data_IF_435122398241
#
_entry.id   IF_435122398241
#
_cell.length_a   1.000
_cell.length_b   1.000
_cell.length_c   1.000
_cell.angle_alpha   90.00
_cell.angle_beta   90.00
_cell.angle_gamma   90.00
#
_symmetry.space_group_name_H-M   'P 1'
#
loop_
_entity.id
_entity.type
_entity.pdbx_description
1 polymer ?
#
# COMPACT_ATOMS: atom_id res chain seq x y z
N UNK A 1 -53.94 -51.43 20.58
CA UNK A 1 -54.86 -49.95 20.35
C UNK A 1 -54.78 -49.24 18.96
N UNK A 2 -56.08 -49.44 18.45
CA UNK A 2 -55.62 -48.91 17.17
C UNK A 2 -54.49 -48.87 15.92
N UNK A 3 -54.40 -49.78 15.37
CA UNK A 3 -55.06 -50.32 14.08
C UNK A 3 -54.72 -49.24 12.72
N UNK A 4 -53.88 -49.53 11.98
CA UNK A 4 -54.57 -49.77 10.94
C UNK A 4 -55.62 -48.76 9.33
N UNK A 5 -54.88 -49.43 8.21
CA UNK A 5 -55.47 -48.14 7.45
C UNK A 5 -56.68 -48.55 6.40
N UNK A 6 -57.16 -47.53 5.66
CA UNK A 6 -58.15 -47.50 4.62
C UNK A 6 -57.94 -46.95 3.32
N UNK A 7 -58.64 -47.21 2.40
CA UNK A 7 -58.58 -48.57 1.39
C UNK A 7 -58.74 -47.82 -0.08
N UNK A 8 -58.47 -49.39 -1.00
CA UNK A 8 -58.80 -48.61 -2.17
C UNK A 8 -60.15 -48.48 -3.11
N UNK A 9 -60.21 -48.12 -3.78
CA UNK A 9 -61.64 -47.99 -4.86
C UNK A 9 -62.52 -47.37 -5.53
N UNK A 10 -62.68 -46.93 -6.80
CA UNK A 10 -62.99 -48.04 -7.58
C UNK A 10 -62.88 -47.05 -8.75
N UNK A 11 -62.49 -48.12 -10.19
CA UNK A 11 -62.71 -48.14 -11.61
C UNK A 11 -64.20 -47.32 -11.99
N UNK A 12 -64.57 -46.82 -13.07
CA UNK A 12 -64.24 -46.70 -14.71
C UNK A 12 -64.69 -45.39 -14.80
N UNK A 13 -64.47 -45.23 -16.41
CA UNK A 13 -64.94 -45.75 -17.49
C UNK A 13 -63.72 -44.52 -18.30
N UNK A 14 -63.82 -45.35 -19.57
CA UNK A 14 -62.31 -45.07 -20.82
C UNK A 14 -63.36 -43.96 -21.74
N UNK A 15 -62.34 -43.02 -22.49
CA UNK A 15 -62.17 -43.04 -23.40
C UNK A 15 -61.13 -42.39 -23.93
N UNK A 16 -60.58 -43.40 -24.96
CA UNK A 16 -59.23 -43.23 -25.84
C UNK A 16 -59.55 -42.31 -27.24
N UNK A 17 -58.72 -41.18 -27.74
CA UNK A 17 -57.87 -41.24 -29.07
C UNK A 17 -56.51 -40.92 -28.79
N UNK A 18 -55.73 -42.31 -29.46
CA UNK A 18 -54.76 -42.14 -30.02
C UNK A 18 -54.42 -40.57 -30.29
N UNK A 19 -52.97 -39.76 -29.75
CA UNK A 19 -52.32 -38.94 -30.76
C UNK A 19 -50.74 -39.42 -29.87
N UNK A 20 -50.55 -39.17 -31.53
CA UNK A 20 -48.90 -39.64 -31.79
C UNK A 20 -48.12 -38.84 -31.10
N UNK A 21 -46.90 -39.90 -30.40
CA UNK A 21 -45.19 -39.86 -29.74
C UNK A 21 -44.86 -38.49 -30.84
N UNK A 22 -44.60 -37.24 -30.08
CA UNK A 22 -43.31 -36.65 -30.40
C UNK A 22 -42.58 -35.96 -29.35
N UNK A 23 -41.36 -36.38 -29.44
CA UNK A 23 -40.12 -36.01 -28.28
C UNK A 23 -40.16 -34.89 -28.49
N UNK A 24 -40.10 -34.33 -26.87
CA UNK A 24 -39.18 -32.91 -26.84
C UNK A 24 -37.97 -32.68 -27.16
N UNK A 25 -38.18 -31.81 -28.23
CA UNK A 25 -36.75 -31.58 -29.23
C UNK A 25 -36.06 -30.56 -27.94
N UNK A 26 -35.04 -30.44 -27.91
CA UNK A 26 -33.43 -29.54 -27.38
C UNK A 26 -33.96 -28.02 -27.23
N UNK A 27 -34.39 -27.63 -25.69
CA UNK A 27 -34.45 -26.62 -25.77
C UNK A 27 -33.09 -25.47 -25.63
N UNK A 28 -33.27 -25.16 -27.14
CA UNK A 28 -32.16 -23.37 -27.09
C UNK A 28 -32.13 -22.58 -26.53
N UNK A 29 -29.99 -23.16 -25.75
CA UNK A 29 -29.78 -22.19 -24.88
C UNK A 29 -29.88 -20.57 -25.86
N UNK A 30 -30.99 -19.74 -25.91
CA UNK A 30 -31.21 -18.45 -25.90
C UNK A 30 -30.09 -17.61 -25.73
N UNK A 31 -28.97 -17.41 -26.59
CA UNK A 31 -27.36 -16.50 -26.53
C UNK A 31 -28.30 -14.98 -26.74
N UNK A 32 -27.96 -14.37 -25.73
CA UNK A 32 -28.49 -12.81 -25.26
C UNK A 32 -27.81 -12.64 -26.63
N UNK A 33 -27.73 -11.29 -27.35
CA UNK A 33 -26.95 -11.35 -28.14
C UNK A 33 -26.31 -10.09 -27.52
N UNK A 34 -25.00 -10.24 -27.31
CA UNK A 34 -24.52 -9.04 -26.30
C UNK A 34 -24.71 -7.53 -26.89
N UNK A 35 -24.89 -6.45 -26.14
CA UNK A 35 -24.67 -5.32 -26.04
C UNK A 35 -23.69 -4.65 -27.03
N UNK A 36 -23.79 -3.66 -27.48
CA UNK A 36 -23.14 -2.52 -28.58
C UNK A 36 -21.44 -2.71 -27.31
N UNK A 37 -22.24 -1.88 -26.38
CA UNK A 37 -21.41 -1.61 -25.20
C UNK A 37 -20.23 -2.76 -24.29
N UNK A 38 -21.10 -3.87 -24.24
CA UNK A 38 -20.31 -5.17 -23.96
C UNK A 38 -19.48 -5.59 -25.35
N UNK A 39 -19.71 -5.44 -26.64
CA UNK A 39 -19.11 -5.75 -27.40
C UNK A 39 -17.69 -4.96 -27.81
N UNK A 40 -18.19 -3.50 -27.78
CA UNK A 40 -16.64 -2.50 -27.46
C UNK A 40 -15.43 -2.97 -26.47
N UNK A 41 -16.45 -3.23 -25.23
CA UNK A 41 -15.39 -3.58 -24.11
C UNK A 41 -14.49 -4.72 -24.36
N UNK A 42 -15.04 -5.73 -25.02
CA UNK A 42 -14.47 -6.79 -25.81
C UNK A 42 -13.65 -6.48 -26.35
N UNK A 43 -13.50 -5.93 -27.76
CA UNK A 43 -12.66 -5.70 -28.45
C UNK A 43 -11.91 -4.23 -28.17
N UNK A 44 -12.02 -4.08 -27.26
CA UNK A 44 -11.15 -3.02 -26.11
C UNK A 44 -10.08 -3.79 -25.42
N UNK A 45 -10.32 -4.75 -24.76
CA UNK A 45 -9.90 -5.97 -24.25
C UNK A 45 -9.09 -6.54 -24.97
N UNK A 46 -9.62 -7.19 -26.34
CA UNK A 46 -8.29 -7.87 -27.06
C UNK A 46 -7.70 -7.26 -27.59
N UNK A 47 -7.68 -5.57 -28.07
CA UNK A 47 -6.44 -4.72 -28.52
C UNK A 47 -5.61 -4.71 -27.66
N UNK A 48 -5.94 -4.64 -26.35
CA UNK A 48 -5.22 -4.24 -25.14
C UNK A 48 -4.28 -5.83 -25.46
N UNK A 49 -4.56 -6.82 -25.28
CA UNK A 49 -4.28 -8.24 -24.81
C UNK A 49 -3.41 -8.27 -25.82
N UNK A 50 -3.35 -8.17 -27.09
CA UNK A 50 -2.68 -7.96 -28.11
C UNK A 50 -1.48 -7.04 -27.81
N UNK A 51 -1.63 -5.56 -27.63
CA UNK A 51 -0.42 -4.78 -27.65
C UNK A 51 0.27 -4.89 -26.44
N UNK A 52 -0.26 -5.09 -25.43
CA UNK A 52 -0.15 -5.31 -23.95
C UNK A 52 1.58 -5.97 -23.65
N UNK A 53 1.96 -6.50 -24.77
CA UNK A 53 3.94 -7.30 -24.77
C UNK A 53 4.48 -6.27 -25.26
N UNK A 54 3.83 -5.98 -26.36
CA UNK A 54 4.76 -4.78 -27.20
C UNK A 54 4.63 -3.35 -26.74
N UNK A 55 3.32 -2.87 -25.69
CA UNK A 55 3.87 -1.57 -25.20
C UNK A 55 4.80 -2.01 -23.70
N UNK A 56 4.60 -3.25 -23.24
CA UNK A 56 5.06 -3.00 -22.24
C UNK A 56 7.05 -3.32 -22.53
N UNK A 57 7.36 -3.96 -23.52
CA UNK A 57 8.71 -3.72 -24.26
C UNK A 57 9.13 -2.70 -24.32
N UNK A 58 8.56 -1.80 -25.21
CA UNK A 58 8.36 -0.36 -25.92
C UNK A 58 9.33 0.71 -24.55
N UNK A 59 8.25 0.47 -23.30
CA UNK A 59 8.23 1.06 -21.85
C UNK A 59 9.77 0.66 -21.43
N UNK A 60 9.94 -0.58 -21.30
CA UNK A 60 11.12 -0.69 -20.67
C UNK A 60 12.08 -0.66 -21.46
N UNK A 61 12.00 -0.86 -22.83
CA UNK A 61 13.36 -0.10 -23.76
C UNK A 61 13.92 1.29 -23.19
N UNK A 62 12.66 2.22 -22.92
CA UNK A 62 12.47 4.00 -22.84
C UNK A 62 12.68 3.84 -21.58
N UNK A 63 12.35 3.25 -20.73
CA UNK A 63 13.19 3.05 -19.00
C UNK A 63 14.67 3.20 -19.11
N UNK A 64 14.85 1.88 -20.15
CA UNK A 64 16.25 1.54 -20.11
C UNK A 64 17.15 2.61 -20.67
N UNK A 65 16.66 3.19 -21.85
CA UNK A 65 17.66 4.83 -22.14
C UNK A 65 17.42 5.77 -21.27
N UNK A 66 16.60 6.57 -20.53
CA UNK A 66 16.40 7.06 -19.83
C UNK A 66 17.60 6.94 -18.64
N UNK A 67 17.23 6.18 -18.25
CA UNK A 67 18.42 5.91 -17.03
C UNK A 67 19.68 5.59 -17.32
N UNK A 68 20.36 5.14 -19.08
CA UNK A 68 21.44 5.22 -19.24
C UNK A 68 22.09 6.98 -19.48
N UNK A 69 20.89 7.65 -20.19
CA UNK A 69 21.01 9.28 -20.15
C UNK A 69 21.26 9.65 -18.38
N UNK A 70 20.64 9.40 -17.94
CA UNK A 70 20.82 10.02 -16.48
C UNK A 70 22.04 9.36 -15.40
N UNK A 71 22.38 8.36 -16.16
CA UNK A 71 24.08 7.83 -15.39
C UNK A 71 25.61 8.54 -16.48
N UNK A 72 24.54 8.64 -17.83
CA UNK A 72 25.86 9.66 -18.40
C UNK A 72 25.79 10.91 -17.79
N UNK A 73 24.91 12.06 -18.06
CA UNK A 73 24.80 13.06 -17.15
C UNK A 73 25.74 13.02 -15.71
N UNK A 74 25.70 11.91 -14.84
CA UNK A 74 26.45 11.70 -13.45
C UNK A 74 24.85 12.54 -12.74
N UNK A 75 23.59 11.94 -12.77
CA UNK A 75 22.40 12.17 -12.07
C UNK A 75 22.55 11.01 -11.26
N UNK A 76 22.24 11.50 -9.88
CA UNK A 76 21.66 10.53 -8.89
C UNK A 76 20.19 9.29 -9.36
N UNK A 77 21.08 8.06 -9.33
CA UNK A 77 19.60 7.24 -10.10
C UNK A 77 19.03 6.64 -8.73
N UNK A 78 19.54 6.69 -7.71
CA UNK A 78 18.54 6.05 -6.73
C UNK A 78 19.37 4.90 -6.27
N UNK A 79 19.14 4.17 -4.99
CA UNK A 79 19.73 3.17 -4.69
C UNK A 79 18.98 1.80 -6.01
N UNK A 80 19.79 0.88 -5.97
CA UNK A 80 19.90 -0.72 -6.89
C UNK A 80 18.63 -1.46 -6.38
N UNK A 81 17.82 -2.15 -6.75
CA UNK A 81 16.94 -3.12 -5.98
C UNK A 81 18.20 -4.18 -5.37
N UNK A 82 19.04 -4.26 -5.56
CA UNK A 82 20.37 -5.43 -4.66
C UNK A 82 20.54 -4.62 -3.55
N UNK A 83 21.28 -3.14 -3.63
CA UNK A 83 21.38 -2.32 -2.34
C UNK A 83 20.17 -2.21 -1.57
N UNK A 84 18.68 -1.81 -2.19
CA UNK A 84 17.70 -2.19 -1.35
C UNK A 84 17.56 -3.09 -0.23
N UNK A 85 18.18 -4.61 -1.06
CA UNK A 85 17.91 -5.29 -0.06
C UNK A 85 18.78 -5.67 0.95
N UNK A 86 19.84 -4.98 0.93
CA UNK A 86 20.95 -5.10 2.23
C UNK A 86 20.40 -4.43 3.37
N UNK A 87 20.02 -3.32 3.18
CA UNK A 87 18.99 -2.45 3.95
C UNK A 87 18.04 -2.91 4.67
N UNK A 88 18.24 -3.51 5.83
CA UNK A 88 17.09 -4.73 6.81
C UNK A 88 16.86 -3.71 7.66
N UNK A 89 15.64 -3.95 7.83
CA UNK A 89 15.10 -3.29 9.20
C UNK A 89 15.92 -3.26 10.49
N UNK A 90 16.34 -4.77 10.74
CA UNK A 90 16.74 -5.45 11.89
C UNK A 90 18.21 -4.70 12.26
N UNK A 91 18.79 -4.37 10.94
CA UNK A 91 20.35 -3.34 10.64
C UNK A 91 20.40 -2.41 11.08
N UNK A 92 18.87 -1.85 11.07
CA UNK A 92 18.67 -0.32 11.22
C UNK A 92 19.51 0.19 12.58
N UNK A 93 19.78 1.48 12.30
CA UNK A 93 20.12 2.05 13.91
C UNK A 93 19.25 2.42 14.43
N UNK A 94 17.80 2.82 13.39
CA UNK A 94 16.94 3.73 14.34
C UNK A 94 15.24 2.23 14.61
N UNK A 95 15.88 2.15 15.94
CA UNK A 95 14.72 1.39 16.65
C UNK A 95 13.30 1.75 16.74
N UNK A 96 13.02 3.14 16.26
CA UNK A 96 11.66 3.63 16.01
C UNK A 96 10.86 2.18 15.75
N UNK A 97 9.32 2.34 16.31
CA UNK A 97 8.43 1.42 15.61
C UNK A 97 7.25 2.50 15.77
N UNK A 98 6.79 2.01 14.15
CA UNK A 98 5.46 2.68 13.69
C UNK A 98 4.84 1.29 12.95
N UNK A 99 3.08 1.66 13.56
CA UNK A 99 2.05 0.64 13.29
C UNK A 99 1.47 0.94 12.47
N UNK A 100 0.67 0.81 11.21
CA UNK A 100 -0.22 1.00 10.26
C UNK A 100 -1.17 -0.31 10.69
N UNK A 101 -2.47 0.34 11.57
CA UNK A 101 -3.86 0.18 12.19
C UNK A 101 -4.60 -0.48 11.01
N UNK A 102 -4.23 -1.91 10.46
CA UNK A 102 -6.00 -1.97 9.27
C UNK A 102 -7.11 -2.68 10.02
N UNK A 103 -7.83 -2.35 10.88
CA UNK A 103 -9.09 -2.73 11.79
C UNK A 103 -9.96 -1.94 11.49
N UNK A 104 -9.97 -1.70 9.74
CA UNK A 104 -10.59 -0.03 9.35
C UNK A 104 -11.82 -0.92 8.21
N UNK A 105 -11.96 -1.87 8.05
CA UNK A 105 -12.37 -2.83 6.79
C UNK A 105 -13.92 -2.70 6.46
N UNK A 106 -14.57 -2.54 7.92
CA UNK A 106 -16.05 -2.14 7.79
C UNK A 106 -16.36 -0.90 7.32
N UNK A 107 -15.54 0.38 7.38
CA UNK A 107 -15.85 1.12 7.06
C UNK A 107 -15.10 1.80 5.53
N UNK A 108 -14.33 1.20 4.92
CA UNK A 108 -13.68 1.16 3.52
C UNK A 108 -14.88 0.40 2.36
N UNK A 109 -14.86 1.22 1.17
CA UNK A 109 -15.73 0.48 -0.18
C UNK A 109 -14.04 -0.56 -0.60
N UNK A 110 -14.33 -1.35 -1.11
CA UNK A 110 -13.13 -1.75 -2.39
C UNK A 110 -12.14 -1.41 -3.10
N UNK A 111 -12.60 -0.04 -3.03
CA UNK A 111 -11.86 0.95 -3.76
C UNK A 111 -10.79 1.61 -2.61
N UNK A 112 -11.00 1.74 -1.94
CA UNK A 112 -10.80 2.59 -0.64
C UNK A 112 -9.68 1.70 -0.02
N UNK A 113 -9.74 0.39 0.36
CA UNK A 113 -9.14 -0.88 0.39
C UNK A 113 -7.87 -1.21 -1.00
N UNK A 114 -8.48 -0.53 -1.82
CA UNK A 114 -7.13 -0.40 -2.91
C UNK A 114 -6.11 0.45 -2.54
N UNK A 115 -6.47 1.46 -2.23
CA UNK A 115 -6.23 2.74 -2.00
C UNK A 115 -5.09 3.03 -0.71
N UNK A 116 -5.61 1.82 0.49
CA UNK A 116 -5.13 1.41 1.62
C UNK A 116 -3.97 1.07 1.02
N UNK A 117 -3.56 -0.04 0.16
CA UNK A 117 -2.90 -1.58 0.36
C UNK A 117 -1.88 -0.12 -0.84
N UNK A 118 -2.08 0.48 -1.44
CA UNK A 118 -0.89 1.31 -2.21
C UNK A 118 -0.38 2.17 -0.82
N UNK A 119 -1.12 2.91 0.02
CA UNK A 119 -0.54 3.68 0.92
C UNK A 119 0.58 2.73 1.40
N UNK A 120 0.10 1.79 2.14
CA UNK A 120 1.36 0.57 2.62
C UNK A 120 2.20 0.37 1.67
N UNK A 121 2.18 0.30 0.51
CA UNK A 121 2.92 -0.08 -0.66
C UNK A 121 3.96 1.11 -0.23
N UNK A 122 3.56 2.38 -0.58
CA UNK A 122 4.43 3.82 -0.33
C UNK A 122 5.25 3.57 0.49
N UNK A 123 4.64 3.71 1.76
CA UNK A 123 5.07 3.41 3.39
C UNK A 123 6.20 2.73 2.95
N UNK A 124 6.11 1.72 2.70
CA UNK A 124 7.33 -0.01 2.57
C UNK A 124 8.64 0.83 2.09
N UNK A 125 8.17 1.09 0.85
CA UNK A 125 9.04 1.75 -0.40
C UNK A 125 9.68 2.64 0.22
N UNK A 126 9.18 3.62 0.79
CA UNK A 126 10.32 4.77 0.83
C UNK A 126 11.11 4.23 2.88
N UNK A 127 10.03 3.58 3.26
CA UNK A 127 11.32 2.80 4.53
C UNK A 127 12.67 2.41 4.00
N UNK A 128 12.29 1.11 3.09
CA UNK A 128 13.32 0.91 2.21
C UNK A 128 14.27 1.15 1.30
N UNK A 129 14.27 2.52 1.51
CA UNK A 129 15.36 3.21 0.53
C UNK A 129 15.88 4.97 2.04
N UNK A 130 15.08 4.56 3.16
CA UNK A 130 15.45 5.47 4.21
C UNK A 130 17.03 5.43 4.61
N UNK A 131 18.07 5.97 4.89
CA UNK A 131 19.48 5.50 5.17
C UNK A 131 19.44 4.36 6.85
N UNK A 132 18.24 4.89 7.42
CA UNK A 132 17.60 3.69 8.74
C UNK A 132 16.67 3.79 8.81
N UNK A 133 15.89 2.77 7.98
CA UNK A 133 14.08 2.28 8.30
C UNK A 133 13.80 2.58 9.60
N UNK A 134 12.69 2.71 9.55
CA UNK A 134 12.09 2.24 11.00
C UNK A 134 11.32 1.10 11.08
N UNK A 135 11.09 0.88 12.41
CA UNK A 135 10.65 -0.69 12.58
C UNK A 135 9.31 -0.44 12.61
N UNK A 136 8.65 -0.80 10.81
CA UNK A 136 7.45 -0.87 10.36
C UNK A 136 6.47 -2.54 10.90
N UNK A 137 5.31 -2.09 11.39
CA UNK A 137 4.05 -3.21 11.51
C UNK A 137 2.93 -2.79 10.72
N UNK A 138 1.97 -3.35 10.30
CA UNK A 138 1.02 -3.85 9.59
C UNK A 138 0.19 -4.80 10.58
N UNK A 139 -0.40 -4.21 11.47
CA UNK A 139 -1.28 -4.87 12.22
C UNK A 139 -3.13 -4.71 12.09
N UNK A 140 -4.01 -5.63 12.69
CA UNK A 140 -5.27 -6.03 12.44
C UNK A 140 -5.29 -6.45 10.66
N UNK A 141 -4.55 -7.24 9.93
CA UNK A 141 -4.84 -7.01 8.77
C UNK A 141 -5.73 -8.42 8.40
N UNK A 142 -7.39 -8.15 8.45
CA UNK A 142 -8.21 -9.06 8.16
C UNK A 142 -9.01 -8.93 6.72
N UNK A 143 -10.23 -9.31 6.62
CA UNK A 143 -10.97 -9.03 5.92
C UNK A 143 -10.75 -8.61 4.82
N UNK A 144 -11.54 -7.67 3.84
CA UNK A 144 -10.88 -6.94 2.27
C UNK A 144 -9.38 -6.70 2.42
N UNK A 145 -9.12 -6.04 3.33
CA UNK A 145 -7.42 -5.74 3.21
C UNK A 145 -6.92 -6.83 3.04
N UNK A 146 -6.64 -7.81 3.72
CA UNK A 146 -6.02 -9.26 3.18
C UNK A 146 -6.41 -9.66 2.43
N UNK A 147 -7.58 -9.95 1.78
CA UNK A 147 -7.84 -10.49 0.63
C UNK A 147 -6.99 -9.79 -0.56
N UNK A 148 -6.67 -8.36 -0.26
CA UNK A 148 -6.87 -7.75 -1.42
C UNK A 148 -4.92 -7.43 -1.32
N UNK A 149 -4.38 -7.96 -0.40
CA UNK A 149 -2.82 -8.05 -0.10
C UNK A 149 -2.77 -8.94 -0.91
N UNK A 150 -3.28 -10.54 -0.18
CA UNK A 150 -3.05 -11.74 -0.71
C UNK A 150 -3.26 -12.28 -2.20
N UNK A 151 -3.85 -11.35 -2.60
CA UNK A 151 -4.35 -11.28 -4.23
C UNK A 151 -3.15 -10.66 -4.93
N UNK A 152 -2.24 -9.99 -4.59
CA UNK A 152 -0.91 -9.57 -4.90
C UNK A 152 0.12 -10.21 -5.01
N UNK A 153 0.37 -10.48 -3.53
CA UNK A 153 1.31 -11.75 -2.86
C UNK A 153 2.49 -10.65 -3.12
N UNK A 154 2.50 -9.66 -2.93
CA UNK A 154 4.23 -9.14 -2.74
C UNK A 154 4.66 -9.16 -1.67
N UNK A 155 3.82 -8.53 -0.76
CA UNK A 155 3.82 -8.30 0.90
C UNK A 155 4.64 -9.47 1.21
N UNK A 156 4.46 -10.70 1.35
CA UNK A 156 4.77 -11.79 2.07
C UNK A 156 6.27 -11.71 1.75
N UNK A 157 6.91 -10.88 0.53
CA UNK A 157 8.44 -10.84 0.73
C UNK A 157 9.16 -9.38 1.68
N UNK A 158 8.31 -8.70 1.81
CA UNK A 158 8.55 -7.62 2.62
C UNK A 158 8.96 -8.17 4.01
N UNK A 159 10.02 -7.11 4.06
CA UNK A 159 11.29 -6.82 5.02
C UNK A 159 10.27 -5.75 6.08
N UNK A 160 8.83 -6.23 6.73
CA UNK A 160 8.13 -5.85 7.77
C UNK A 160 7.52 -6.66 8.71
N UNK A 161 6.85 -6.56 9.88
CA UNK A 161 6.13 -7.59 10.72
C UNK A 161 4.64 -6.93 10.27
N UNK A 162 4.06 -8.30 10.44
CA UNK A 162 2.51 -8.53 9.69
C UNK A 162 2.07 -9.40 10.42
N UNK A 163 0.89 -8.77 11.43
CA UNK A 163 0.30 -9.00 12.42
C UNK A 163 -1.41 -9.05 11.73
N UNK A 164 -2.15 -10.20 12.21
CA UNK A 164 -3.36 -10.31 11.97
C UNK A 164 -4.18 -9.42 13.15
N UNK A 165 -3.34 -9.42 14.31
CA UNK A 165 -4.43 -9.18 15.72
C UNK A 165 -4.13 -8.04 15.53
N UNK A 166 -5.01 -7.04 16.46
CA UNK A 166 -5.12 -5.63 17.04
C UNK A 166 -3.14 -5.64 17.84
N UNK A 167 -3.18 -4.34 17.75
CA UNK A 167 -1.65 -3.80 18.05
C UNK A 167 -1.91 -3.78 19.19
N UNK A 168 -2.97 -3.72 20.10
CA UNK A 168 -3.03 -4.01 21.53
C UNK A 168 -2.55 -5.36 22.30
N UNK A 169 -2.52 -6.29 21.24
CA UNK A 169 -2.29 -7.52 21.55
C UNK A 169 -0.57 -7.55 21.62
N UNK A 170 -0.14 -6.45 20.40
CA UNK A 170 0.95 -6.29 20.24
C UNK A 170 1.88 -6.21 21.11
N UNK A 171 1.83 -5.05 21.62
CA UNK A 171 2.31 -4.17 22.35
C UNK A 171 1.82 -3.87 23.73
N UNK A 172 2.51 -3.67 24.57
CA UNK A 172 1.97 -2.89 25.83
C UNK A 172 1.03 -1.46 26.04
N UNK A 173 0.40 -1.75 26.28
CA UNK A 173 -0.80 -0.41 26.60
C UNK A 173 -0.26 0.89 26.40
N UNK A 174 0.75 0.83 27.78
CA UNK A 174 1.50 2.00 27.96
C UNK A 174 2.61 2.65 26.88
N UNK A 175 2.93 1.86 25.90
CA UNK A 175 3.95 2.26 24.97
C UNK A 175 3.30 2.94 24.17
N UNK A 176 1.90 2.86 23.81
CA UNK A 176 0.98 3.06 22.26
C UNK A 176 0.78 4.05 22.76
N UNK A 177 1.02 5.23 21.66
CA UNK A 177 0.39 6.19 21.06
C UNK A 177 0.09 6.36 20.14
N UNK A 178 -1.67 6.72 19.97
CA UNK A 178 -2.30 6.70 18.84
C UNK A 178 -2.29 7.89 17.88
N UNK A 179 -2.06 8.23 16.88
CA UNK A 179 -1.47 8.98 15.71
C UNK A 179 -3.11 10.00 15.28
N UNK A 180 -3.49 10.97 15.38
CA UNK A 180 -5.10 11.46 14.58
C UNK A 180 -4.57 13.11 15.07
N UNK A 181 -5.09 13.55 13.69
CA UNK A 181 -5.29 14.54 13.86
C UNK A 181 -6.37 15.93 14.82
N UNK A 182 -7.28 14.92 15.13
CA UNK A 182 -8.50 15.28 16.37
C UNK A 182 -7.89 15.45 17.64
N UNK A 183 -6.63 15.04 17.97
CA UNK A 183 -6.79 14.90 19.22
C UNK A 183 -6.52 16.08 19.57
N UNK A 184 -6.39 16.36 20.99
CA UNK A 184 -5.82 18.16 21.42
C UNK A 184 -4.44 18.22 21.77
N UNK A 185 -3.62 16.80 22.19
CA UNK A 185 -2.31 16.55 21.96
C UNK A 185 -1.05 16.66 21.22
N UNK A 186 -0.57 17.60 21.17
CA UNK A 186 0.39 17.75 19.91
C UNK A 186 1.86 16.87 20.64
N UNK A 187 2.34 16.13 19.22
CA UNK A 187 3.36 15.06 19.52
C UNK A 187 4.65 16.20 19.16
N UNK A 188 5.37 16.38 20.52
CA UNK A 188 6.76 17.59 20.21
C UNK A 188 7.93 16.70 19.57
N UNK A 189 7.90 15.21 19.68
CA UNK A 189 9.17 14.76 19.76
C UNK A 189 8.48 13.19 19.69
N UNK A 190 9.75 12.44 19.30
CA UNK A 190 9.30 10.91 19.04
C UNK A 190 10.12 10.52 20.27
N UNK A 191 10.13 9.71 21.16
CA UNK A 191 10.40 8.40 21.95
C UNK A 191 10.29 7.38 21.54
N UNK A 192 12.14 6.74 21.25
CA UNK A 192 12.06 5.69 21.16
C UNK A 192 11.74 4.64 21.69
N UNK A 193 11.22 4.06 23.03
CA UNK A 193 10.24 3.70 24.06
C UNK A 193 8.89 3.50 23.42
N UNK A 194 8.35 4.31 22.51
CA UNK A 194 6.92 4.47 21.99
C UNK A 194 6.98 4.07 20.69
N UNK A 195 5.65 3.06 20.85
CA UNK A 195 4.70 2.81 19.06
C UNK A 195 4.05 3.93 19.32
N UNK A 196 4.82 4.62 17.53
CA UNK A 196 3.40 5.28 17.08
C UNK A 196 2.64 4.30 16.28
N UNK A 197 0.98 4.66 16.49
CA UNK A 197 0.12 4.39 15.43
C UNK A 197 -0.38 5.11 14.48
N UNK A 198 -0.35 4.70 13.44
CA UNK A 198 -1.72 5.38 12.23
C UNK A 198 -2.24 4.56 11.60
N UNK A 199 -3.85 5.31 11.47
CA UNK A 199 -5.04 4.49 11.03
C UNK A 199 -4.92 4.57 9.90
N UNK A 200 -5.13 3.23 9.89
CA UNK A 200 -4.97 2.71 8.19
C UNK A 200 -6.51 2.84 6.87
N UNK A 201 -6.74 4.11 7.54
CA UNK A 201 -8.35 4.13 7.37
C UNK A 201 -8.12 5.03 5.58
N UNK A 202 -9.03 4.84 4.39
CA UNK A 202 -8.71 5.69 4.05
C UNK A 202 -10.15 6.28 3.72
N UNK A 203 -11.13 7.50 3.70
CA UNK A 203 -12.28 7.43 4.03
C UNK A 203 -12.41 9.06 3.61
N UNK A 204 -11.58 9.63 3.01
CA UNK A 204 -11.65 11.20 2.41
C UNK A 204 -12.49 12.07 3.34
N UNK A 205 -11.84 11.41 5.04
CA UNK A 205 -12.59 11.97 6.06
C UNK A 205 -14.09 11.96 6.08
N UNK A 206 -14.66 11.29 6.00
CA UNK A 206 -15.94 11.27 6.43
C UNK A 206 -16.30 10.81 7.33
N UNK A 207 -15.19 10.33 7.88
CA UNK A 207 -15.27 9.34 9.91
C UNK A 207 -14.58 10.52 10.66
N UNK A 208 -14.74 11.46 10.67
CA UNK A 208 -14.01 12.67 11.69
C UNK A 208 -14.03 12.05 12.58
N UNK A 209 -12.85 12.56 13.56
CA UNK A 209 -12.45 12.00 14.73
C UNK A 209 -12.39 10.04 15.50
N UNK A 210 -13.08 9.41 14.11
CA UNK A 210 -12.61 8.21 14.50
C UNK A 210 -11.53 7.42 14.94
N UNK A 211 -10.32 7.62 14.85
CA UNK A 211 -9.18 7.52 15.15
C UNK A 211 -9.05 7.82 16.29
N UNK A 212 -9.69 8.88 16.84
CA UNK A 212 -9.04 10.04 18.48
C UNK A 212 -10.30 9.35 19.23
N UNK A 213 -11.45 8.81 18.61
CA UNK A 213 -12.38 8.83 19.69
C UNK A 213 -12.07 7.12 20.21
N UNK A 214 -11.44 5.82 19.19
CA UNK A 214 -11.25 4.83 19.30
C UNK A 214 -10.14 4.85 20.17
N UNK A 215 -9.22 5.31 19.69
CA UNK A 215 -8.03 5.70 21.36
C UNK A 215 -8.47 6.20 22.67
N UNK A 216 -9.61 7.11 22.75
CA UNK A 216 -10.01 7.53 24.04
C UNK A 216 -10.99 6.08 24.30
N UNK A 217 -11.59 5.47 24.15
CA UNK A 217 -12.77 4.65 24.22
C UNK A 217 -11.75 3.16 24.97
N UNK A 218 -10.29 3.11 24.42
CA UNK A 218 -9.17 2.35 24.44
C UNK A 218 -8.50 2.62 25.75
N UNK A 219 -8.02 3.85 26.39
CA UNK A 219 -7.54 4.72 27.03
C UNK A 219 -5.93 5.21 26.79
N UNK A 220 -6.16 4.63 25.50
CA UNK A 220 -4.61 5.02 24.83
C UNK A 220 -4.48 6.35 24.91
N UNK A 221 -2.75 6.41 25.19
CA UNK A 221 -2.39 7.96 24.93
C UNK A 221 -2.54 8.12 23.50
N UNK A 222 -2.75 9.86 22.76
CA UNK A 222 -3.07 10.42 21.62
C UNK A 222 -2.57 11.36 21.12
N UNK A 223 -1.94 11.50 20.17
CA UNK A 223 -1.06 12.71 19.83
C UNK A 223 -1.53 13.52 18.27
N UNK A 224 -1.71 14.77 18.10
CA UNK A 224 -1.47 15.21 16.73
C UNK A 224 -0.12 15.56 16.26
N UNK A 225 0.18 15.86 15.06
CA UNK A 225 1.41 16.00 14.50
C UNK A 225 1.40 17.35 14.97
N UNK A 226 2.61 18.24 15.23
CA UNK A 226 2.70 19.54 15.35
C UNK A 226 2.71 20.48 13.82
N UNK A 227 2.12 19.80 13.02
CA UNK A 227 1.42 20.60 11.10
C UNK A 227 1.35 22.19 11.62
N UNK A 228 0.07 22.64 12.56
CA UNK A 228 -0.06 23.66 12.90
C UNK A 228 0.72 25.13 13.10
N UNK A 229 1.71 24.12 13.77
CA UNK A 229 3.08 25.35 14.51
C UNK A 229 3.84 26.12 13.46
N UNK A 230 3.89 24.84 12.53
CA UNK A 230 5.62 25.34 11.41
C UNK A 230 4.80 25.70 9.74
N UNK A 231 3.62 25.29 9.68
CA UNK A 231 2.63 25.76 8.41
C UNK A 231 1.15 25.97 8.21
N UNK A 232 0.73 27.24 7.33
CA UNK A 232 -0.35 27.17 7.21
C UNK A 232 -0.97 26.88 6.41
N UNK A 233 -1.75 25.99 6.13
CA UNK A 233 -2.38 25.27 5.32
C UNK A 233 -3.81 25.74 5.17
N UNK A 234 -4.37 25.59 3.73
CA UNK A 234 -5.86 26.40 3.60
C UNK A 234 -6.49 25.54 3.09
N UNK A 235 -5.59 23.85 2.84
CA UNK A 235 -6.67 22.96 3.51
C UNK A 235 -6.79 21.78 4.85
N UNK A 236 -7.28 21.21 4.95
CA UNK A 236 -7.98 20.16 5.72
C UNK A 236 -6.82 19.75 6.66
N UNK A 237 -6.43 19.15 7.71
CA UNK A 237 -4.89 19.51 8.70
C UNK A 237 -4.62 17.68 8.44
N UNK A 238 -5.98 17.00 8.03
CA UNK A 238 -5.78 15.48 7.88
C UNK A 238 -5.28 14.98 6.20
N UNK A 239 -3.89 14.12 6.73
CA UNK A 239 -2.79 13.22 6.20
C UNK A 239 -3.36 12.40 5.60
N UNK A 240 -2.85 11.38 4.19
CA UNK A 240 -2.66 10.50 4.13
C UNK A 240 -1.70 9.16 4.94
N UNK A 241 -2.22 7.80 4.62
CA UNK A 241 -1.27 7.28 5.32
C UNK A 241 0.21 7.37 5.62
N UNK A 242 0.52 7.46 3.58
CA UNK A 242 2.01 7.26 3.50
C UNK A 242 2.67 8.46 3.80
N UNK A 243 1.96 9.62 4.10
CA UNK A 243 2.64 11.37 4.62
C UNK A 243 3.21 11.14 5.75
N UNK A 244 1.79 10.97 6.85
CA UNK A 244 2.15 10.48 8.03
C UNK A 244 3.22 9.52 8.31
N UNK A 245 3.36 8.38 7.66
CA UNK A 245 4.69 7.90 7.90
C UNK A 245 5.95 8.07 7.57
N UNK A 246 5.48 8.81 6.23
CA UNK A 246 7.40 9.61 5.39
C UNK A 246 7.49 10.48 6.02
N UNK A 247 6.63 11.43 7.12
CA UNK A 247 6.98 12.60 7.59
C UNK A 247 7.62 12.20 9.04
N UNK A 248 7.34 11.16 9.89
CA UNK A 248 8.10 10.28 11.48
C UNK A 248 9.41 10.01 10.51
N UNK A 249 9.43 9.13 9.70
CA UNK A 249 10.64 8.49 9.05
C UNK A 249 11.56 9.75 8.57
N UNK A 250 10.73 10.93 8.21
CA UNK A 250 12.53 11.98 7.86
C UNK A 250 12.32 12.50 9.38
N UNK A 251 11.61 12.95 10.46
CA UNK A 251 12.07 13.32 11.23
C UNK A 251 13.05 12.39 12.34
N UNK A 252 12.69 11.35 12.19
CA UNK A 252 13.85 10.38 12.52
C UNK A 252 15.33 10.78 11.82
N UNK A 253 15.63 11.12 10.49
CA UNK A 253 16.59 11.66 10.14
C UNK A 253 17.19 13.20 10.38
N UNK A 254 16.17 14.04 10.64
CA UNK A 254 16.41 15.42 10.78
C UNK A 254 16.63 15.80 12.78
N UNK A 255 15.55 14.74 13.00
CA UNK A 255 14.82 15.67 14.24
C UNK A 255 14.62 17.11 14.21
N UNK A 256 14.01 17.35 13.18
CA UNK A 256 13.04 18.78 12.84
C UNK A 256 11.53 18.60 12.36
N UNK A 257 10.80 18.87 12.61
CA UNK A 257 9.21 18.92 12.42
C UNK A 257 8.85 19.23 10.79
N UNK A 258 9.84 21.03 10.99
CA UNK A 258 9.48 21.47 9.90
C UNK A 258 10.06 21.10 8.29
N UNK A 259 11.39 20.89 8.58
CA UNK A 259 11.69 20.07 7.33
C UNK A 259 11.48 18.89 6.95
N UNK A 260 11.22 17.63 8.05
CA UNK A 260 9.73 16.92 7.48
C UNK A 260 8.82 16.77 6.90
N UNK A 261 7.54 18.14 7.33
CA UNK A 261 7.27 18.38 6.81
C UNK A 261 7.19 18.77 4.82
N UNK A 262 8.65 19.78 5.01
CA UNK A 262 8.60 20.44 3.93
C UNK A 262 8.78 19.09 2.72
N UNK A 263 9.98 18.23 3.32
CA UNK A 263 10.56 17.11 2.19
C UNK A 263 8.98 16.25 1.89
N UNK A 264 8.47 15.96 2.18
CA UNK A 264 7.02 15.31 1.83
C UNK A 264 5.88 15.54 1.67
N UNK A 265 5.46 17.07 1.76
CA UNK A 265 4.32 17.71 1.75
C UNK A 265 4.37 18.38 0.33
N UNK A 266 3.80 18.22 -0.69
CA UNK A 266 3.74 19.41 -1.97
C UNK A 266 3.78 20.36 -2.30
N UNK A 267 4.94 21.15 -2.38
CA UNK A 267 5.03 22.50 -2.53
C UNK A 267 3.27 23.22 -3.03
N UNK A 268 2.98 22.79 -3.87
CA UNK A 268 1.53 23.36 -4.43
C UNK A 268 0.77 23.70 -3.83
N UNK A 269 0.29 22.58 -2.54
CA UNK A 269 -0.29 23.22 -0.97
C UNK A 269 -0.36 24.36 -0.53
N UNK A 270 0.26 25.24 -1.31
CA UNK A 270 0.28 26.54 -0.65
C UNK A 270 0.70 27.03 0.74
N UNK A 271 1.59 26.17 1.24
CA UNK A 271 2.29 26.27 2.64
C UNK A 271 3.19 27.80 2.40
N UNK A 272 2.71 28.71 3.70
CA UNK A 272 3.47 29.92 3.57
C UNK A 272 4.31 28.96 5.46
N UNK A 273 5.67 29.27 5.59
CA UNK A 273 6.51 28.87 6.79
C UNK A 273 5.66 30.43 7.84
N UNK A 274 5.82 29.86 8.90
CA UNK A 274 5.35 30.91 10.16
C UNK A 274 6.45 31.00 10.59
N UNK A 275 6.86 32.49 10.56
CA UNK A 275 8.42 33.15 10.94
C UNK A 275 8.17 33.20 12.58
N UNK A 276 8.39 32.42 12.98
CA UNK A 276 8.85 32.33 14.72
C UNK A 276 10.15 33.19 15.39
N UNK A 277 9.39 34.29 15.24
CA UNK A 277 10.38 35.44 16.29
C UNK A 277 9.15 36.65 16.64
N UNK A 278 9.11 36.86 18.10
CA UNK A 278 8.88 38.11 19.16
C UNK A 278 7.78 38.87 18.96
N UNK A 279 7.20 38.70 19.92
CA UNK A 279 6.09 39.60 20.47
C UNK A 279 7.49 41.12 20.71
N UNK A 280 7.28 41.92 20.02
CA UNK A 280 7.56 44.01 20.66
C UNK A 280 6.18 44.83 19.81
N UNK A 281 5.57 44.96 20.49
CA UNK A 281 4.31 45.96 19.84
C UNK A 281 4.90 46.85 18.84
N UNK A 282 4.33 47.72 17.93
CA UNK A 282 3.40 49.13 17.97
C UNK A 282 2.67 48.86 17.26
N UNK A 283 1.66 49.83 17.29
CA UNK A 283 0.51 50.19 16.57
C UNK A 283 0.28 51.31 15.49
N UNK A 284 0.71 51.47 14.40
CA UNK A 284 -0.28 52.69 13.89
C UNK A 284 -0.78 52.73 12.87
N UNK A 285 -2.55 53.07 12.85
CA UNK A 285 -3.07 52.73 11.34
C UNK A 285 -2.42 53.96 10.15
N UNK A 286 -2.87 53.74 9.12
CA UNK A 286 -3.39 54.60 7.99
C UNK A 286 -3.78 53.94 6.90
N UNK A 287 -4.97 54.77 7.07
CA UNK A 287 -6.58 54.12 6.22
C UNK A 287 -6.42 55.06 4.55
N UNK A 288 -6.17 54.16 3.67
CA UNK A 288 -6.29 54.79 2.40
C UNK A 288 -7.67 53.90 1.28
N UNK A 289 -8.83 54.44 1.30
CA UNK A 289 -9.64 54.01 0.24
C UNK A 289 -8.91 53.61 -1.21
N UNK A 290 -9.67 52.79 -2.12
CA UNK A 290 -11.07 53.47 -2.72
C UNK A 290 -11.27 52.11 -3.98
N UNK A 291 -12.23 51.64 -4.24
CA UNK A 291 -12.93 51.20 -5.38
C UNK A 291 -12.41 49.62 -5.75
N UNK A 292 -12.93 48.63 -6.66
CA UNK A 292 -14.26 48.71 -7.03
C UNK A 292 -14.86 47.26 -6.70
N UNK A 293 -16.68 47.10 -7.04
CA UNK A 293 -17.51 46.02 -6.95
C UNK A 293 -17.64 45.83 -8.20
N UNK A 294 -17.33 43.70 -8.05
CA UNK A 294 -17.76 43.44 -9.46
C UNK A 294 -17.75 42.10 -8.88
N UNK A 295 -19.92 41.97 -8.38
CA UNK A 295 -20.32 40.80 -8.50
C UNK A 295 -20.25 39.82 -9.44
N UNK A 296 -19.45 38.52 -9.86
CA UNK A 296 -19.89 37.31 -11.04
C UNK A 296 -19.66 35.98 -10.12
N UNK A 297 -21.02 35.52 -10.33
CA UNK A 297 -21.34 34.35 -10.59
C UNK A 297 -20.98 33.67 -11.75
N UNK A 298 -19.82 32.36 -11.16
CA UNK A 298 -19.54 31.46 -12.28
C UNK A 298 -19.76 29.98 -11.75
N UNK A 299 -21.35 29.09 -11.91
CA UNK A 299 -21.15 28.31 -12.17
C UNK A 299 -20.78 27.80 -13.00
N UNK A 300 -19.49 26.70 -13.08
CA UNK A 300 -19.14 26.03 -14.51
C UNK A 300 -18.76 24.29 -13.73
N UNK A 301 -19.34 23.43 -14.91
CA UNK A 301 -19.40 22.42 -14.97
C UNK A 301 -17.77 21.47 -15.04
N UNK A 302 -17.34 20.29 -14.16
CA UNK A 302 -16.69 19.34 -13.98
C UNK A 302 -16.63 18.72 -15.35
N UNK A 303 -15.93 19.50 -16.31
CA UNK A 303 -15.89 18.67 -17.72
C UNK A 303 -14.29 17.42 -17.59
N UNK A 304 -14.73 16.57 -17.43
CA UNK A 304 -13.73 14.97 -17.30
C UNK A 304 -13.32 15.17 -18.89
N UNK A 305 -12.05 14.92 -19.01
CA UNK A 305 -11.27 14.25 -19.55
C UNK A 305 -9.60 14.38 -19.20
N UNK A 306 -9.06 13.19 -19.21
CA UNK A 306 -8.59 11.76 -19.54
C UNK A 306 -7.70 11.09 -18.86
N UNK A 307 -7.96 9.96 -18.32
CA UNK A 307 -6.91 8.89 -17.91
C UNK A 307 -5.46 8.84 -17.86
N UNK A 308 -4.82 8.51 -16.35
CA UNK A 308 -3.75 8.22 -16.49
C UNK A 308 -3.78 6.24 -15.66
N UNK A 309 -4.38 5.21 -16.17
CA UNK A 309 -4.35 3.98 -15.15
C UNK A 309 -3.39 3.69 -15.44
N UNK A 310 -2.37 3.91 -14.26
CA UNK A 310 -1.17 2.78 -14.62
C UNK A 310 -1.83 1.43 -13.49
N UNK A 311 -2.36 0.51 -14.21
CA UNK A 311 -2.94 -0.70 -13.82
C UNK A 311 -1.89 -1.40 -13.60
N UNK A 312 -1.73 -1.73 -12.60
CA UNK A 312 -0.55 -3.02 -11.78
C UNK A 312 -1.04 -4.26 -12.07
N UNK A 313 -0.69 -5.02 -13.18
CA UNK A 313 -1.35 -5.84 -13.93
C UNK A 313 0.22 -7.03 -13.29
N UNK A 314 0.34 -7.74 -12.19
CA UNK A 314 0.96 -8.80 -11.43
C UNK A 314 0.56 -10.35 -11.71
N UNK A 315 1.20 -10.98 -12.84
CA UNK A 315 0.93 -12.19 -13.09
C UNK A 315 1.80 -13.22 -12.99
N UNK A 316 1.80 -13.58 -12.23
CA UNK A 316 2.20 -15.30 -12.09
C UNK A 316 3.70 -15.61 -13.02
N UNK A 317 4.76 -16.16 -12.52
CA UNK A 317 5.65 -16.74 -12.94
C UNK A 317 5.45 -18.25 -12.46
N UNK A 318 5.55 -19.07 -13.07
CA UNK A 318 5.45 -20.66 -12.89
C UNK A 318 6.83 -20.83 -13.24
N UNK A 319 7.73 -21.41 -12.55
CA UNK A 319 9.03 -21.76 -13.09
C UNK A 319 8.78 -23.62 -13.15
N UNK A 320 9.14 -23.56 -14.30
CA UNK A 320 9.81 -25.19 -15.27
C UNK A 320 11.42 -24.89 -15.32
N UNK A 321 11.61 -25.61 -14.56
CA UNK A 321 13.35 -25.89 -14.88
C UNK A 321 13.69 -27.03 -15.60
N UNK A 322 14.37 -26.27 -16.78
CA UNK A 322 14.89 -27.02 -17.87
C UNK A 322 16.42 -26.89 -17.64
N UNK A 323 16.99 -28.32 -17.32
CA UNK A 323 18.43 -28.02 -17.01
C UNK A 323 18.94 -27.74 -18.68
N UNK A 324 20.15 -27.76 -18.83
CA UNK A 324 20.80 -27.62 -19.87
C UNK A 324 22.25 -27.14 -19.77
N UNK A 325 23.22 -28.40 -19.38
CA UNK A 325 24.68 -28.78 -19.00
C UNK A 325 25.10 -28.21 -20.11
N UNK A 326 26.24 -28.26 -19.78
CA UNK A 326 27.89 -28.31 -20.39
C UNK A 326 28.32 -27.62 -21.86
N UNK A 327 29.47 -26.81 -21.89
CA UNK A 327 30.43 -27.20 -22.61
C UNK A 327 31.51 -26.02 -22.22
N UNK A 328 32.49 -26.54 -21.24
CA UNK A 328 33.97 -26.03 -20.58
C UNK A 328 34.93 -26.72 -21.39
N UNK A 329 35.71 -25.78 -22.09
CA UNK A 329 37.14 -26.73 -22.96
C UNK A 329 37.73 -26.59 -22.03
N UNK A 330 38.41 -27.98 -22.12
CA UNK A 330 40.01 -28.07 -21.40
C UNK A 330 41.21 -28.15 -22.38
N UNK A 331 42.19 -26.91 -22.15
CA UNK A 331 43.44 -27.28 -22.18
C UNK A 331 44.54 -27.19 -21.08
N UNK A 332 45.30 -28.39 -21.19
CA UNK A 332 46.05 -29.03 -20.60
C UNK A 332 47.46 -28.97 -21.03
N UNK A 333 48.12 -28.53 -19.57
CA UNK A 333 49.44 -29.07 -19.23
C UNK A 333 50.11 -29.66 -18.23
N UNK A 334 50.73 -30.71 -18.16
CA UNK A 334 51.28 -31.36 -17.15
C UNK A 334 52.54 -30.73 -16.97
N UNK A 335 52.91 -30.65 -15.99
CA UNK A 335 54.17 -30.94 -15.09
C UNK A 335 53.64 -31.65 -13.46
N UNK A 336 53.87 -32.65 -13.02
CA UNK A 336 54.69 -33.70 -12.58
C UNK A 336 56.37 -33.22 -11.97
N UNK A 337 56.21 -33.38 -10.34
CA UNK A 337 56.24 -34.52 -9.72
C UNK A 337 57.13 -33.20 -8.12
N UNK A 338 56.81 -33.80 -6.51
CA UNK A 338 57.10 -35.02 -6.14
C UNK A 338 56.55 -34.79 -4.66
N UNK A 339 56.70 -35.78 -4.42
CA UNK A 339 56.01 -36.00 -2.55
C UNK A 339 57.08 -35.88 -1.65
N UNK A 340 56.80 -35.49 -0.75
CA UNK A 340 56.92 -35.49 0.89
C UNK A 340 55.62 -35.53 1.58
N UNK A 341 55.66 -36.68 2.27
CA UNK A 341 54.47 -37.08 3.93
C UNK A 341 55.80 -37.15 4.99
N UNK A 342 54.91 -36.02 5.67
CA UNK A 342 54.94 -36.26 7.04
C UNK A 342 53.70 -36.24 8.18
N UNK A 343 52.94 -37.14 8.94
CA UNK A 343 52.18 -37.45 9.72
C UNK A 343 52.40 -36.57 10.52
N UNK A 344 51.54 -35.48 11.35
CA UNK A 344 51.31 -35.65 13.07
C UNK A 344 50.01 -34.93 13.55
N UNK A 345 49.14 -36.17 14.22
CA UNK A 345 49.10 -36.18 15.62
C UNK A 345 48.06 -34.28 16.05
N UNK A 346 46.63 -34.83 16.44
CA UNK A 346 46.44 -34.21 17.93
C UNK A 346 46.34 -33.23 18.54
N UNK A 347 45.89 -32.09 18.52
CA UNK A 347 45.74 -31.40 20.39
C UNK A 347 44.13 -30.96 20.42
N UNK A 348 44.04 -31.63 21.44
CA UNK A 348 42.58 -30.43 22.21
C UNK A 348 42.93 -29.84 22.64
N UNK A 349 41.61 -29.07 23.16
CA UNK A 349 41.70 -27.44 24.12
C UNK A 349 40.58 -26.99 23.70
N UNK A 350 39.35 -27.21 24.20
CA UNK A 350 38.96 -26.76 25.65
C UNK A 350 38.41 -25.01 26.39
N UNK A 351 37.22 -24.26 26.37
CA UNK A 351 36.97 -23.63 26.93
C UNK A 351 37.08 -22.23 26.95
N UNK A 352 36.37 -21.44 26.50
CA UNK A 352 35.69 -20.30 27.48
C UNK A 352 34.47 -19.81 27.11
#
# INVERSE_FOLDING_TARGET
>A
MSSNPCAKEAALANDNPTFSEAAPSDGDAVQVPLSKNQLKKQKKKEKWLQFKAQKRQAEKQKKKRRLAEMRERGEDIGPSRKSLKKNAMKDSACQQKVVIDCSFDSYMTEKDVTFLVQQIQHSYAANRRAENPLQLYVCGIGGKAKQRLDSIGDYKGWDIYKEERDYTAVFPKDDIVYLSSDSPNTLDTLDESKVYIIGGLVDHNHHKGLCHRLAEEKGLAHAQLPISQFLQLKSRKVLTINHVFEILLRYTETKDWQSAFLMVLPQRKGFSLKDSAKDTADKTDSVSTQGVTETQEDKDHLRASPDTEADSGAAREGNESRGGKEEEEASSVKTVTEDVSVDHSQHQALVL
#
